data_IF_947129829954
#
_entry.id   IF_947129829954
#
_cell.length_a   1.000
_cell.length_b   1.000
_cell.length_c   1.000
_cell.angle_alpha   90.00
_cell.angle_beta   90.00
_cell.angle_gamma   90.00
#
_symmetry.space_group_name_H-M   'P 1'
#
loop_
_entity.id
_entity.type
_entity.pdbx_description
1 polymer ?
#
# COMPACT_ATOMS: atom_id res chain seq x y z
N UNK A 1 42.42 -36.76 14.10
CA UNK A 1 42.90 -35.88 15.47
C UNK A 1 41.94 -34.56 15.09
N UNK A 2 40.67 -34.82 16.13
CA UNK A 2 39.69 -33.89 16.11
C UNK A 2 40.08 -32.71 16.48
N UNK A 3 40.35 -31.27 16.11
CA UNK A 3 40.99 -29.80 16.89
C UNK A 3 40.05 -29.47 17.37
N UNK A 4 40.29 -29.27 19.00
CA UNK A 4 39.46 -28.31 20.01
C UNK A 4 38.81 -27.15 19.27
N UNK A 5 37.97 -27.05 18.75
CA UNK A 5 37.34 -25.17 18.59
C UNK A 5 37.85 -24.60 19.73
N UNK A 6 38.61 -23.47 19.31
CA UNK A 6 39.16 -22.65 20.74
C UNK A 6 37.94 -21.66 21.63
N UNK A 7 38.01 -20.99 22.50
CA UNK A 7 37.28 -20.06 22.64
C UNK A 7 36.78 -19.08 21.93
N UNK A 8 37.56 -18.33 21.25
CA UNK A 8 37.42 -17.10 20.37
C UNK A 8 36.16 -18.12 19.16
N UNK A 9 36.20 -19.11 18.48
CA UNK A 9 35.98 -19.70 17.73
C UNK A 9 34.42 -19.93 18.37
N UNK A 10 34.32 -20.06 19.18
CA UNK A 10 33.44 -20.56 19.96
C UNK A 10 32.32 -19.30 20.03
N UNK A 11 32.89 -17.75 20.59
CA UNK A 11 32.17 -16.74 20.96
C UNK A 11 31.66 -16.46 19.47
N UNK A 12 32.69 -16.64 18.22
CA UNK A 12 32.06 -15.85 17.03
C UNK A 12 31.07 -17.25 16.41
N UNK A 13 31.32 -18.75 16.43
CA UNK A 13 30.35 -19.22 16.07
C UNK A 13 28.90 -18.89 16.59
N UNK A 14 28.36 -18.44 18.28
CA UNK A 14 27.16 -18.06 18.76
C UNK A 14 26.89 -16.87 18.08
N UNK A 15 27.65 -15.68 18.41
CA UNK A 15 27.40 -14.50 17.62
C UNK A 15 27.06 -14.64 16.07
N UNK A 16 27.74 -15.52 15.56
CA UNK A 16 26.91 -15.76 14.05
C UNK A 16 25.58 -16.51 13.72
N UNK A 17 25.31 -18.04 15.00
CA UNK A 17 24.12 -17.95 15.09
C UNK A 17 23.11 -17.21 15.68
N UNK A 18 23.11 -16.64 16.74
CA UNK A 18 22.58 -15.01 17.11
C UNK A 18 22.19 -14.37 16.12
N UNK A 19 23.25 -13.84 15.33
CA UNK A 19 22.35 -13.16 14.08
C UNK A 19 21.44 -13.29 13.05
N UNK A 20 22.33 -14.83 12.22
CA UNK A 20 20.85 -15.72 11.66
C UNK A 20 19.96 -16.23 12.27
N UNK A 21 20.01 -16.18 13.73
CA UNK A 21 18.61 -16.63 14.19
C UNK A 21 17.94 -15.29 14.24
N UNK A 22 18.14 -14.19 14.44
CA UNK A 22 17.51 -12.93 14.69
C UNK A 22 17.17 -12.45 13.11
N UNK A 23 18.10 -12.69 12.16
CA UNK A 23 17.49 -12.48 10.89
C UNK A 23 16.36 -13.03 10.26
N UNK A 24 16.70 -14.66 10.36
CA UNK A 24 15.60 -15.42 9.97
C UNK A 24 13.95 -15.65 10.85
N UNK A 25 14.04 -15.48 12.01
CA UNK A 25 13.19 -15.84 12.71
C UNK A 25 12.73 -14.70 13.26
N UNK A 26 13.29 -13.56 13.46
CA UNK A 26 13.08 -12.31 14.22
C UNK A 26 12.07 -11.10 13.20
N UNK A 27 11.25 -11.66 12.40
CA UNK A 27 10.28 -10.58 11.56
C UNK A 27 11.35 -9.37 11.66
N UNK A 28 12.32 -9.30 11.27
CA UNK A 28 13.06 -7.93 11.33
C UNK A 28 12.49 -6.66 10.63
N UNK A 29 11.72 -7.66 9.23
CA UNK A 29 10.98 -6.52 8.44
C UNK A 29 9.82 -5.15 8.80
N UNK A 30 9.20 -7.14 9.61
CA UNK A 30 7.78 -6.19 9.79
C UNK A 30 7.68 -5.24 10.95
N UNK A 31 8.59 -5.90 11.79
CA UNK A 31 9.33 -4.41 13.10
C UNK A 31 9.60 -3.61 13.05
N UNK A 32 10.49 -3.34 11.44
CA UNK A 32 11.01 -1.84 10.81
C UNK A 32 10.32 -1.07 10.42
N UNK A 33 9.43 -1.94 9.56
CA UNK A 33 8.38 -0.99 8.35
C UNK A 33 7.18 -1.11 9.15
N UNK A 34 6.51 -1.78 9.78
CA UNK A 34 4.72 -1.78 10.22
C UNK A 34 4.60 -1.13 11.57
N UNK A 35 4.09 -0.27 11.49
CA UNK A 35 3.42 0.39 12.96
C UNK A 35 2.00 0.66 13.19
N UNK A 36 1.48 -0.68 13.75
CA UNK A 36 0.25 -0.82 13.91
C UNK A 36 -0.40 -0.17 15.29
N UNK A 37 -1.36 0.15 14.61
CA UNK A 37 -2.29 1.11 15.51
C UNK A 37 -3.50 0.04 16.19
N UNK A 38 -4.07 0.28 17.41
CA UNK A 38 -5.20 -0.56 17.82
C UNK A 38 -6.55 0.41 18.60
N UNK A 39 -5.35 1.31 18.67
CA UNK A 39 -6.45 2.40 19.79
C UNK A 39 -7.98 2.79 19.22
N UNK A 40 -8.84 3.06 20.13
CA UNK A 40 -10.51 3.14 18.96
C UNK A 40 -9.84 4.98 17.83
N UNK A 41 -10.58 4.88 17.26
CA UNK A 41 -10.91 6.42 16.34
C UNK A 41 -11.82 6.17 16.19
N UNK A 42 -12.68 7.85 16.33
CA UNK A 42 -13.88 8.06 15.97
C UNK A 42 -14.40 7.92 14.32
N UNK A 43 -14.36 7.57 14.01
CA UNK A 43 -14.84 6.84 12.22
C UNK A 43 -15.70 7.77 11.73
N UNK A 44 -16.94 8.94 12.56
CA UNK A 44 -17.42 9.98 11.88
C UNK A 44 -18.68 9.16 11.56
N UNK A 45 -18.80 9.29 9.68
CA UNK A 45 -20.12 8.57 8.88
C UNK A 45 -19.73 7.28 8.36
N UNK A 46 -18.34 6.79 8.83
CA UNK A 46 -17.67 5.66 8.26
C UNK A 46 -18.89 4.90 8.76
N UNK A 47 -18.68 3.64 7.53
CA UNK A 47 -19.92 2.38 8.08
C UNK A 47 -18.40 0.98 8.16
N UNK A 48 -18.68 0.66 9.54
CA UNK A 48 -17.82 -0.66 9.79
C UNK A 48 -18.18 -1.76 8.59
N UNK A 49 -17.32 -2.83 8.09
CA UNK A 49 -17.47 -3.99 7.20
C UNK A 49 -16.43 -4.94 7.76
N UNK A 50 -16.85 -6.22 7.73
CA UNK A 50 -15.85 -7.03 7.95
C UNK A 50 -15.36 -7.89 6.59
N UNK A 51 -14.46 -8.48 6.50
CA UNK A 51 -14.12 -9.19 5.26
C UNK A 51 -12.99 -10.51 5.53
N UNK A 52 -13.95 -11.76 5.06
CA UNK A 52 -12.99 -13.18 5.72
C UNK A 52 -11.62 -13.20 5.32
N UNK A 53 -11.06 -13.27 6.39
CA UNK A 53 -9.06 -13.63 5.75
C UNK A 53 -8.73 -14.55 6.63
N UNK A 54 -8.04 -15.92 6.29
CA UNK A 54 -7.55 -16.96 7.05
C UNK A 54 -8.48 -17.40 8.20
N UNK A 55 -7.98 -17.60 9.26
CA UNK A 55 -8.80 -17.57 10.41
C UNK A 55 -9.56 -16.51 10.89
N UNK A 56 -10.34 -15.48 10.17
CA UNK A 56 -10.24 -14.43 10.64
C UNK A 56 -10.67 -13.44 9.99
N UNK A 57 -10.58 -12.21 10.15
CA UNK A 57 -11.66 -11.21 9.44
C UNK A 57 -10.39 -9.71 9.56
N UNK A 58 -11.17 -8.84 8.30
CA UNK A 58 -10.13 -7.98 7.78
C UNK A 58 -11.34 -6.81 7.92
N UNK A 59 -10.98 -5.64 9.01
CA UNK A 59 -11.56 -4.51 8.76
C UNK A 59 -11.92 -3.73 8.10
N UNK A 60 -12.59 -3.27 6.96
CA UNK A 60 -13.23 -2.24 6.58
C UNK A 60 -14.12 -1.41 6.97
N UNK A 61 -13.55 -0.42 6.54
CA UNK A 61 -14.25 1.14 6.74
C UNK A 61 -14.73 1.92 5.80
N UNK A 62 -16.16 1.59 4.94
CA UNK A 62 -17.24 2.53 4.06
C UNK A 62 -17.73 3.79 4.20
N UNK A 63 -17.51 4.67 3.11
CA UNK A 63 -18.25 6.01 3.45
C UNK A 63 -18.69 6.09 1.84
N UNK A 64 -19.52 6.69 1.71
CA UNK A 64 -20.66 7.72 0.27
C UNK A 64 -19.71 8.95 0.48
N UNK A 65 -19.77 8.68 -1.20
CA UNK A 65 -20.03 10.71 -1.39
C UNK A 65 -20.88 11.52 -1.12
N UNK A 66 -21.35 12.34 -1.19
CA UNK A 66 -22.67 13.39 -1.18
C UNK A 66 -23.33 12.97 -2.22
N UNK A 67 -23.11 12.78 -3.38
CA UNK A 67 -23.81 12.29 -4.53
C UNK A 67 -23.87 10.82 -4.80
N UNK A 68 -23.16 10.17 -4.46
CA UNK A 68 -23.60 9.15 -3.93
C UNK A 68 -24.86 8.27 -3.42
N UNK A 69 -24.72 9.45 -2.28
CA UNK A 69 -25.55 9.49 -0.79
C UNK A 69 -27.01 9.68 -1.18
N UNK A 70 -27.34 10.82 -2.18
CA UNK A 70 -28.14 11.93 -2.89
C UNK A 70 -28.96 10.41 -4.20
N UNK A 71 -27.87 9.86 -4.74
CA UNK A 71 -28.55 8.69 -5.78
C UNK A 71 -28.69 7.43 -5.06
N UNK A 72 -28.85 7.25 -3.89
CA UNK A 72 -28.46 5.96 -3.42
C UNK A 72 -28.01 4.72 -3.89
N UNK A 73 -26.71 5.31 -5.00
CA UNK A 73 -25.69 4.52 -5.07
C UNK A 73 -24.35 4.66 -5.53
N UNK A 74 -23.24 4.13 -6.01
CA UNK A 74 -22.21 5.01 -6.41
C UNK A 74 -21.40 4.26 -7.68
N UNK A 75 -21.33 5.13 -8.41
CA UNK A 75 -20.98 4.88 -9.97
C UNK A 75 -19.15 4.04 -9.87
N UNK A 76 -18.65 4.44 -9.10
CA UNK A 76 -17.30 4.19 -8.97
C UNK A 76 -17.18 3.38 -7.11
N UNK A 77 -16.31 2.31 -7.24
CA UNK A 77 -15.75 2.30 -6.14
C UNK A 77 -14.39 2.34 -5.91
N UNK A 78 -13.66 3.24 -5.02
CA UNK A 78 -12.44 3.44 -4.80
C UNK A 78 -12.04 1.91 -3.15
N UNK A 79 -10.82 0.99 -4.05
CA UNK A 79 -10.16 0.40 -2.50
C UNK A 79 -8.92 1.07 -2.30
N UNK A 80 -9.30 1.76 -1.07
CA UNK A 80 -8.24 1.98 -0.43
C UNK A 80 -7.34 1.88 0.48
N UNK A 81 -6.19 1.74 0.13
CA UNK A 81 -4.64 1.25 1.15
C UNK A 81 -4.04 2.46 1.51
N UNK A 82 -3.91 2.62 2.84
CA UNK A 82 -3.59 3.72 3.51
C UNK A 82 -1.91 3.34 3.81
N UNK A 83 -1.17 4.14 4.11
CA UNK A 83 0.00 4.41 4.68
C UNK A 83 0.45 3.82 5.91
N UNK A 84 1.71 3.26 6.03
CA UNK A 84 2.33 2.84 7.24
C UNK A 84 1.94 3.77 8.75
N UNK A 85 1.42 3.05 9.77
CA UNK A 85 0.82 3.68 11.17
C UNK A 85 -0.47 4.43 10.56
N UNK A 86 -1.21 4.27 9.20
CA UNK A 86 -2.24 4.78 9.35
C UNK A 86 -3.49 4.02 9.18
N UNK A 87 -4.64 4.34 8.79
CA UNK A 87 -5.94 3.34 9.16
C UNK A 87 -7.49 4.03 8.56
N UNK A 88 -8.57 3.19 7.86
CA UNK A 88 -9.15 3.56 7.14
C UNK A 88 -10.26 4.27 8.26
N UNK A 89 -10.56 4.22 9.72
CA UNK A 89 -11.50 4.63 10.62
C UNK A 89 -11.06 5.71 10.43
N UNK A 90 -9.73 6.20 10.63
CA UNK A 90 -9.67 8.23 10.11
C UNK A 90 -9.64 8.76 9.26
N UNK A 91 -10.06 8.07 8.00
CA UNK A 91 -10.11 9.17 7.16
C UNK A 91 -10.88 8.84 5.57
N UNK A 92 -11.68 7.05 5.84
CA UNK A 92 -12.56 6.49 4.73
C UNK A 92 -13.69 8.09 4.39
N UNK A 93 -14.00 8.80 5.81
CA UNK A 93 -15.07 9.42 5.64
C UNK A 93 -14.75 10.99 4.82
N UNK A 94 -13.70 11.64 5.42
CA UNK A 94 -13.39 12.63 4.72
C UNK A 94 -12.61 12.43 3.30
N UNK A 95 -11.98 11.14 2.92
CA UNK A 95 -11.99 10.78 1.61
C UNK A 95 -13.24 10.75 0.50
N UNK A 96 -14.16 9.87 1.29
CA UNK A 96 -15.33 10.28 0.41
C UNK A 96 -15.85 11.58 -0.15
N UNK A 97 -15.54 12.09 1.06
CA UNK A 97 -16.25 14.09 1.03
C UNK A 97 -15.14 14.89 0.02
N UNK A 98 -13.73 14.37 -0.42
CA UNK A 98 -13.12 14.72 -1.75
C UNK A 98 -14.01 14.49 -3.06
N UNK A 99 -14.48 13.79 -3.31
CA UNK A 99 -15.13 12.68 -4.32
C UNK A 99 -17.01 13.33 -4.47
N UNK A 100 -17.26 14.57 -3.38
CA UNK A 100 -18.81 14.74 -3.39
C UNK A 100 -19.41 15.31 -4.22
N UNK A 101 -19.06 15.79 -5.55
CA UNK A 101 -19.07 15.93 -6.79
C UNK A 101 -19.41 14.53 -7.95
N UNK A 102 -19.28 13.58 -7.46
CA UNK A 102 -18.93 12.29 -7.91
C UNK A 102 -19.94 11.31 -7.25
N UNK A 103 -20.57 10.12 -7.73
CA UNK A 103 -21.12 9.24 -7.48
C UNK A 103 -20.39 7.98 -6.20
N UNK A 104 -19.11 8.46 -5.76
CA UNK A 104 -18.23 7.48 -5.19
C UNK A 104 -18.52 6.49 -4.33
N UNK A 105 -18.03 5.41 -4.07
CA UNK A 105 -17.65 4.78 -2.45
C UNK A 105 -16.38 4.14 -2.41
N UNK A 106 -16.09 5.05 -0.86
CA UNK A 106 -14.49 3.95 -0.32
C UNK A 106 -14.70 2.75 0.25
N UNK A 107 -14.27 2.15 0.10
CA UNK A 107 -13.70 1.18 0.92
C UNK A 107 -12.40 1.20 1.16
N UNK A 108 -12.06 1.42 2.65
CA UNK A 108 -10.92 1.41 3.28
C UNK A 108 -10.50 0.30 4.32
N UNK A 109 -9.26 -0.35 3.69
CA UNK A 109 -9.18 -1.41 4.62
C UNK A 109 -7.81 -1.62 5.46
N UNK A 110 -8.18 -1.39 6.57
CA UNK A 110 -7.35 -2.06 8.38
C UNK A 110 -6.25 -3.33 7.76
N UNK A 111 -5.15 -3.19 7.48
CA UNK A 111 -4.28 -4.53 7.38
C UNK A 111 -4.50 -5.54 8.72
N UNK A 112 -3.88 -6.69 8.54
CA UNK A 112 -3.99 -7.78 9.74
C UNK A 112 -2.97 -6.79 11.08
N UNK A 113 -3.57 -7.15 11.95
CA UNK A 113 -3.01 -6.13 12.96
C UNK A 113 -3.12 -4.57 13.15
N UNK A 114 -3.77 -3.96 12.48
CA UNK A 114 -4.12 -2.96 12.24
C UNK A 114 -5.71 -2.50 12.82
N UNK A 115 -5.98 -1.60 13.51
CA UNK A 115 -7.73 -1.39 13.61
C UNK A 115 -8.24 -2.59 14.19
N UNK A 116 -9.23 -2.90 13.97
CA UNK A 116 -9.89 -4.42 14.30
C UNK A 116 -9.73 -5.60 13.60
N UNK A 117 -8.98 -5.31 12.66
CA UNK A 117 -8.35 -6.52 11.62
C UNK A 117 -7.54 -7.72 12.45
N UNK A 118 -8.04 -9.05 12.15
CA UNK A 118 -7.20 -10.08 12.87
C UNK A 118 -6.00 -10.07 12.53
N UNK A 119 -4.89 -10.61 13.48
CA UNK A 119 -4.01 -11.54 12.85
C UNK A 119 -2.41 -10.19 13.42
N UNK A 120 -1.09 -11.14 13.01
CA UNK A 120 -0.38 -10.44 13.64
C UNK A 120 -0.14 -8.77 12.04
N UNK A 121 0.63 -7.92 12.46
CA UNK A 121 1.33 -6.97 11.64
C UNK A 121 2.68 -7.91 10.88
N UNK A 122 2.35 -8.27 9.31
CA UNK A 122 3.09 -8.94 8.82
C UNK A 122 3.07 -7.90 7.02
N UNK A 123 4.22 -7.75 6.26
CA UNK A 123 4.41 -7.58 5.39
C UNK A 123 3.41 -8.74 4.62
N UNK A 124 3.84 -9.68 4.65
CA UNK A 124 3.52 -11.35 4.20
C UNK A 124 1.75 -11.31 3.99
N UNK A 125 1.24 -10.79 4.68
CA UNK A 125 -0.01 -10.38 4.73
C UNK A 125 -0.58 -9.33 4.07
N UNK A 126 -0.12 -8.46 4.07
CA UNK A 126 -0.75 -7.34 2.91
C UNK A 126 -1.47 -7.62 1.81
N UNK A 127 -0.22 -8.00 0.60
CA UNK A 127 -0.71 -8.41 -0.59
C UNK A 127 -2.12 -9.56 -0.21
N UNK A 128 -2.20 -10.55 0.01
CA UNK A 128 -3.13 -11.70 0.14
C UNK A 128 -4.18 -10.71 0.72
N UNK A 129 -4.42 -9.87 1.67
CA UNK A 129 -5.24 -8.91 2.80
C UNK A 129 -5.92 -8.17 1.53
N UNK A 130 -5.62 -7.57 0.63
CA UNK A 130 -5.62 -7.01 -0.44
C UNK A 130 -6.38 -7.32 -1.27
N UNK A 131 -5.53 -8.26 -1.87
CA UNK A 131 -6.89 -9.35 -2.88
C UNK A 131 -8.20 -9.87 -1.95
N UNK A 132 -8.32 -10.26 -1.11
CA UNK A 132 -9.48 -10.81 -0.43
C UNK A 132 -10.25 -9.39 -0.29
N UNK A 133 -9.56 -8.51 0.05
CA UNK A 133 -10.78 -7.00 0.25
C UNK A 133 -11.56 -6.80 -1.43
N UNK A 134 -10.41 -6.53 -2.32
CA UNK A 134 -10.60 -6.52 -3.62
C UNK A 134 -11.63 -7.84 -4.18
N UNK A 135 -11.66 -8.86 -3.86
CA UNK A 135 -12.62 -10.09 -4.24
C UNK A 135 -13.99 -9.77 -3.73
N UNK A 136 -14.27 -8.82 -2.26
CA UNK A 136 -15.21 -8.85 -1.24
C UNK A 136 -15.83 -8.23 -2.15
N UNK A 137 -15.17 -6.61 -2.25
CA UNK A 137 -15.56 -5.43 -2.84
C UNK A 137 -16.46 -5.92 -4.59
N UNK A 138 -15.66 -6.60 -5.39
CA UNK A 138 -16.38 -6.69 -6.62
C UNK A 138 -17.38 -7.29 -6.76
N UNK A 139 -17.50 -7.99 -5.15
CA UNK A 139 -19.26 -8.91 -5.21
C UNK A 139 -20.08 -7.87 -4.52
N UNK A 140 -19.78 -6.80 -4.27
CA UNK A 140 -20.44 -5.76 -3.63
C UNK A 140 -20.81 -4.74 -5.05
N UNK A 141 -19.67 -4.48 -5.58
CA UNK A 141 -19.61 -3.29 -7.15
C UNK A 141 -20.35 -4.16 -8.07
N UNK A 142 -20.77 -5.65 -8.18
CA UNK A 142 -21.39 -6.02 -9.58
C UNK A 142 -20.75 -5.69 -10.57
N UNK A 143 -20.88 -5.13 -11.54
CA UNK A 143 -19.91 -4.35 -12.82
C UNK A 143 -20.19 -3.14 -13.24
N UNK A 144 -19.68 -2.15 -11.80
CA UNK A 144 -19.12 -0.74 -11.35
C UNK A 144 -17.47 -0.90 -11.39
N UNK A 145 -16.66 0.13 -11.45
CA UNK A 145 -15.44 0.04 -11.81
C UNK A 145 -15.12 -0.15 -10.07
N UNK A 146 -14.21 -0.28 -10.57
CA UNK A 146 -13.03 -0.78 -9.24
C UNK A 146 -11.57 0.08 -9.35
N UNK A 147 -11.48 1.22 -8.38
CA UNK A 147 -10.47 1.54 -8.58
C UNK A 147 -9.05 1.33 -7.72
N UNK A 148 -8.70 0.70 -7.47
CA UNK A 148 -7.45 1.12 -5.93
C UNK A 148 -6.36 1.93 -6.08
N UNK A 149 -6.74 2.60 -4.58
CA UNK A 149 -6.04 3.75 -4.25
C UNK A 149 -5.05 3.69 -2.73
N UNK A 150 -3.75 3.14 -3.54
CA UNK A 150 -2.76 3.36 -2.59
C UNK A 150 -1.91 4.40 -2.57
N UNK A 151 -1.51 4.53 -0.98
CA UNK A 151 -0.51 5.62 -0.38
C UNK A 151 0.60 5.45 -0.04
N UNK A 152 1.99 5.60 -0.35
CA UNK A 152 3.24 4.71 0.32
C UNK A 152 2.95 3.38 0.37
N UNK A 153 3.34 2.57 1.12
CA UNK A 153 3.44 1.45 1.29
C UNK A 153 1.86 0.84 1.23
N UNK A 154 0.89 1.01 1.29
CA UNK A 154 -0.23 1.10 0.50
C UNK A 154 -0.13 0.75 -1.45
N UNK A 155 0.77 1.81 -1.97
CA UNK A 155 0.34 1.96 -3.28
C UNK A 155 1.13 0.23 -3.19
N UNK A 156 1.79 -0.46 -2.96
CA UNK A 156 2.42 -1.76 -3.10
C UNK A 156 1.33 -2.47 -3.16
N UNK A 157 0.52 -2.85 -2.15
CA UNK A 157 -0.91 -3.51 -2.45
C UNK A 157 -1.74 -3.26 -3.00
N UNK A 158 -2.12 -1.84 -3.48
CA UNK A 158 -2.67 -1.35 -5.21
C UNK A 158 -2.07 -1.72 -6.02
N UNK A 159 -0.64 -2.11 -6.23
CA UNK A 159 0.18 -3.02 -7.47
C UNK A 159 -0.28 -4.25 -7.46
N UNK A 160 -0.04 -4.94 -6.38
CA UNK A 160 -0.57 -5.82 -5.91
C UNK A 160 -1.61 -7.01 -6.44
N UNK A 161 -2.62 -6.08 -6.00
CA UNK A 161 -4.13 -6.33 -6.51
C UNK A 161 -4.30 -6.26 -8.30
N UNK A 162 -3.35 -4.99 -8.77
CA UNK A 162 -4.02 -4.87 -10.15
C UNK A 162 -2.89 -6.05 -10.83
N UNK A 163 -2.19 -5.82 -10.69
CA UNK A 163 -1.38 -7.37 -11.18
C UNK A 163 -1.79 -8.71 -11.12
N UNK A 164 -3.16 -9.00 -9.95
CA UNK A 164 -3.52 -10.21 -10.10
C UNK A 164 -5.35 -9.92 -10.22
N UNK A 165 -5.28 -9.04 -10.05
CA UNK A 165 -7.29 -8.57 -10.47
C UNK A 165 -7.29 -7.52 -11.83
N UNK A 166 -8.44 -8.09 -12.32
CA UNK A 166 -9.05 -6.67 -13.58
C UNK A 166 -9.48 -5.78 -12.53
N UNK A 167 -8.94 -4.51 -13.03
CA UNK A 167 -9.49 -3.28 -12.44
C UNK A 167 -9.56 -2.00 -13.36
N UNK A 168 -10.54 -1.26 -12.75
CA UNK A 168 -10.89 0.24 -14.37
C UNK A 168 -9.51 0.95 -13.85
N UNK A 169 -9.03 0.93 -13.05
CA UNK A 169 -7.40 1.28 -13.32
C UNK A 169 -6.59 1.99 -11.49
N UNK A 170 -5.69 2.71 -11.49
CA UNK A 170 -5.03 2.73 -10.13
C UNK A 170 -4.69 4.03 -9.83
N UNK A 171 -4.70 4.33 -8.90
CA UNK A 171 -4.57 5.90 -8.13
C UNK A 171 -3.09 5.57 -7.10
N UNK A 172 -1.71 6.26 -7.41
CA UNK A 172 -0.87 5.94 -6.76
C UNK A 172 -0.30 6.86 -6.03
N UNK A 173 -0.24 7.15 -5.11
CA UNK A 173 0.71 8.05 -3.87
C UNK A 173 1.49 8.02 -3.59
N UNK A 174 2.74 8.13 -3.87
CA UNK A 174 4.38 8.05 -3.27
C UNK A 174 4.41 6.43 -3.19
N UNK A 175 4.60 6.03 -4.33
CA UNK A 175 4.61 4.39 -4.27
C UNK A 175 6.13 4.02 -4.05
N UNK A 176 6.52 3.32 -3.43
CA UNK A 176 7.94 3.14 -2.84
C UNK A 176 8.44 1.60 -3.40
N UNK A 177 9.35 1.80 -4.22
CA UNK A 177 10.36 0.16 -4.37
C UNK A 177 10.90 -0.04 -3.15
N UNK A 178 9.82 -0.93 -2.27
CA UNK A 178 10.83 -1.11 -0.63
C UNK A 178 12.14 -2.05 -0.52
N UNK A 179 12.39 -2.40 -1.70
CA UNK A 179 13.76 -3.51 -1.31
C UNK A 179 15.12 -2.28 -2.41
N UNK A 180 14.74 -1.70 -3.24
CA UNK A 180 15.66 -0.87 -3.96
C UNK A 180 16.06 0.17 -2.76
N UNK A 181 14.70 0.85 -1.72
CA UNK A 181 15.58 1.74 -1.01
C UNK A 181 15.71 1.46 0.15
N UNK A 182 15.24 0.14 0.74
CA UNK A 182 16.59 -0.28 1.75
C UNK A 182 17.90 -0.46 1.45
N UNK A 183 17.92 -1.38 0.48
CA UNK A 183 19.50 -1.66 -0.07
C UNK A 183 20.04 -0.16 -0.29
N UNK A 184 19.71 0.64 -0.79
CA UNK A 184 20.09 2.15 -1.26
C UNK A 184 20.32 2.77 0.00
N UNK A 185 18.99 3.19 0.92
CA UNK A 185 19.65 3.94 1.77
C UNK A 185 20.15 3.45 2.98
N UNK A 186 19.99 2.56 3.50
CA UNK A 186 20.43 2.18 4.47
C UNK A 186 21.85 0.64 4.34
N UNK A 187 22.02 0.11 2.94
CA UNK A 187 23.28 -0.70 2.67
C UNK A 187 24.76 -0.42 2.90
N UNK A 188 24.91 1.24 2.43
CA UNK A 188 26.29 1.63 2.35
C UNK A 188 26.76 1.85 3.48
N UNK A 189 26.11 2.43 4.97
CA UNK A 189 26.63 2.51 5.79
C UNK A 189 26.83 1.04 6.89
N UNK A 190 25.88 -0.23 6.79
CA UNK A 190 26.40 -1.53 7.70
C UNK A 190 26.24 -2.75 6.36
N UNK A 191 27.29 -2.06 5.41
CA UNK A 191 28.36 -2.84 4.66
C UNK A 191 26.98 -3.90 4.07
N UNK A 192 25.79 -4.06 3.66
CA UNK A 192 24.64 -4.20 3.37
C UNK A 192 24.37 -5.75 4.62
N UNK A 193 25.21 -5.86 5.88
CA UNK A 193 24.51 -6.90 6.93
C UNK A 193 23.24 -6.86 7.34
N UNK A 194 22.61 -5.95 7.38
CA UNK A 194 21.56 -5.67 7.73
C UNK A 194 20.82 -5.31 6.63
N UNK A 195 20.82 -4.37 6.05
CA UNK A 195 19.98 -4.37 4.47
C UNK A 195 19.54 -5.32 3.70
N UNK A 196 21.17 -6.18 3.39
CA UNK A 196 20.90 -7.16 2.80
C UNK A 196 20.04 -8.08 2.84
N UNK A 197 20.13 -8.64 3.95
CA UNK A 197 19.49 -9.57 4.66
C UNK A 197 17.31 -9.31 4.74
N UNK A 198 17.09 -7.94 5.69
CA UNK A 198 16.23 -7.44 5.34
C UNK A 198 15.31 -7.01 4.11
N UNK A 199 15.87 -6.89 3.23
CA UNK A 199 15.80 -6.52 1.56
C UNK A 199 15.41 -7.70 0.95
N UNK A 200 16.21 -8.96 1.39
CA UNK A 200 15.86 -10.25 0.77
C UNK A 200 14.36 -11.07 1.80
N UNK A 201 13.82 -10.56 2.44
CA UNK A 201 12.72 -11.23 3.44
C UNK A 201 11.94 -10.23 3.29
N UNK A 202 11.79 -9.40 2.20
CA UNK A 202 10.94 -8.67 1.81
C UNK A 202 9.88 -9.54 0.69
N UNK A 203 8.28 -9.63 0.64
CA UNK A 203 7.51 -10.51 0.34
C UNK A 203 7.77 -10.06 -1.12
N UNK A 204 7.41 -10.79 -2.36
CA UNK A 204 7.47 -10.52 -3.52
C UNK A 204 6.29 -9.80 -4.29
N UNK A 205 5.26 -10.12 -2.96
CA UNK A 205 3.82 -9.15 -3.12
C UNK A 205 3.94 -7.68 -3.28
N UNK A 206 4.89 -6.99 -2.67
CA UNK A 206 5.20 -5.70 -2.45
C UNK A 206 6.38 -5.41 -3.28
N UNK A 207 6.80 -6.56 -4.18
CA UNK A 207 7.80 -5.72 -5.16
C UNK A 207 7.31 -4.80 -6.21
N UNK A 208 7.15 -3.81 -5.87
CA UNK A 208 6.44 -1.96 -6.70
C UNK A 208 6.95 -2.52 -7.96
N UNK A 209 8.09 -2.78 -8.75
CA UNK A 209 8.61 -3.04 -9.47
C UNK A 209 8.15 -3.96 -10.49
N UNK A 210 8.27 -5.12 -10.07
CA UNK A 210 8.19 -6.50 -10.47
C UNK A 210 6.59 -6.03 -11.10
N UNK A 211 5.64 -5.75 -9.99
CA UNK A 211 4.07 -5.48 -10.31
C UNK A 211 3.79 -4.58 -11.49
N UNK A 212 4.80 -3.30 -10.89
CA UNK A 212 3.93 -2.23 -11.99
C UNK A 212 4.31 -2.86 -13.26
N UNK A 213 5.28 -3.50 -13.76
CA UNK A 213 5.71 -4.17 -15.33
C UNK A 213 4.79 -5.25 -15.59
N UNK A 214 4.37 -5.70 -15.12
CA UNK A 214 3.20 -6.86 -14.78
C UNK A 214 1.29 -6.06 -15.46
N UNK A 215 1.40 -4.59 -15.06
CA UNK A 215 -0.39 -3.76 -15.14
C UNK A 215 -0.12 -3.30 -16.55
N UNK A 216 -1.28 -3.75 -17.01
CA UNK A 216 -1.59 -2.72 -18.46
C UNK A 216 -3.22 -1.51 -18.17
N UNK A 217 -3.64 -1.70 -16.90
CA UNK A 217 -4.76 -0.91 -16.86
C UNK A 217 -3.87 0.50 -16.42
N UNK A 218 -4.63 1.53 -16.67
CA UNK A 218 -4.27 2.88 -17.11
C UNK A 218 -4.05 3.30 -14.95
N UNK A 219 -3.30 4.32 -14.89
CA UNK A 219 -2.61 4.65 -13.48
C UNK A 219 -2.31 5.93 -13.33
N UNK A 220 -3.00 6.69 -12.54
CA UNK A 220 -2.27 8.00 -12.30
C UNK A 220 -1.54 8.07 -10.64
N UNK A 221 -0.11 8.70 -11.12
CA UNK A 221 0.57 8.91 -9.76
C UNK A 221 0.67 10.40 -9.44
N UNK A 222 0.43 10.51 -8.16
CA UNK A 222 0.70 11.35 -7.33
C UNK A 222 2.30 11.64 -6.76
N UNK A 223 3.03 12.28 -6.80
CA UNK A 223 4.01 12.61 -6.52
C UNK A 223 4.79 13.59 -5.62
N UNK A 224 4.88 13.75 -4.59
CA UNK A 224 5.36 14.19 -3.81
C UNK A 224 7.01 14.80 -3.99
N UNK A 225 7.28 16.34 -4.56
CA UNK A 225 8.39 16.77 -4.81
C UNK A 225 9.60 16.94 -4.08
N UNK A 226 9.07 16.84 -2.61
CA UNK A 226 9.93 17.17 -1.20
C UNK A 226 9.80 15.94 -0.57
N UNK A 227 9.73 15.21 -0.79
CA UNK A 227 9.26 13.92 -0.33
C UNK A 227 10.65 12.98 0.28
N UNK A 228 10.50 12.64 1.87
CA UNK A 228 11.74 12.93 2.44
C UNK A 228 11.80 10.98 3.29
N UNK A 229 10.38 10.46 2.68
CA UNK A 229 10.49 9.35 3.49
C UNK A 229 11.04 8.70 1.62
N UNK A 230 10.17 8.77 1.05
CA UNK A 230 10.26 8.01 -0.09
C UNK A 230 11.16 9.15 -1.53
N UNK A 231 12.44 8.98 -0.95
CA UNK A 231 12.97 10.25 -2.21
C UNK A 231 12.59 10.14 -3.67
N UNK A 232 12.02 11.16 -4.48
CA UNK A 232 11.68 10.99 -5.70
C UNK A 232 12.60 10.63 -6.65
N UNK A 233 13.68 9.92 -6.60
CA UNK A 233 14.77 9.01 -7.06
C UNK A 233 13.62 7.34 -7.45
N UNK A 234 12.75 7.18 -5.81
CA UNK A 234 12.73 5.94 -6.07
C UNK A 234 11.39 5.82 -6.50
N UNK A 235 9.93 7.02 -6.47
CA UNK A 235 9.12 7.00 -7.00
C UNK A 235 9.63 6.39 -8.85
N UNK A 236 10.70 7.25 -8.96
CA UNK A 236 10.71 7.06 -10.73
C UNK A 236 11.25 6.09 -11.11
N UNK A 237 11.60 4.75 -10.03
CA UNK A 237 12.03 3.49 -10.66
C UNK A 237 10.33 3.11 -10.77
N UNK A 238 9.65 3.04 -9.92
CA UNK A 238 8.06 2.64 -10.14
C UNK A 238 7.49 3.11 -11.30
N UNK A 239 7.36 4.43 -11.65
CA UNK A 239 6.55 5.06 -12.32
C UNK A 239 7.42 4.29 -14.08
N UNK A 240 8.24 4.31 -13.99
CA UNK A 240 9.41 4.06 -15.54
C UNK A 240 8.90 2.54 -15.44
N UNK A 241 8.90 1.64 -14.85
CA UNK A 241 8.35 -0.04 -14.70
C UNK A 241 7.09 -0.19 -15.44
N UNK A 242 6.53 0.93 -14.84
CA UNK A 242 4.83 0.68 -14.91
C UNK A 242 4.69 0.37 -16.86
N UNK A 243 3.98 -0.65 -16.97
CA UNK A 243 3.55 -1.22 -18.21
C UNK A 243 2.42 -0.41 -19.11
N UNK A 244 1.77 -0.01 -17.93
CA UNK A 244 0.61 0.60 -18.88
C UNK A 244 0.34 2.26 -18.85
N UNK A 245 -0.58 3.04 -19.66
CA UNK A 245 -0.91 4.13 -19.67
C UNK A 245 -0.92 5.01 -18.54
N UNK A 246 -0.03 6.10 -18.23
CA UNK A 246 0.03 6.55 -16.91
C UNK A 246 -0.06 8.30 -16.89
N UNK A 247 -0.45 8.89 -16.43
CA UNK A 247 0.09 10.31 -15.98
C UNK A 247 0.15 10.01 -14.46
N UNK A 248 1.05 11.58 -14.44
CA UNK A 248 1.60 12.16 -12.85
C UNK A 248 1.63 13.37 -12.92
N UNK A 249 0.76 13.33 -12.09
CA UNK A 249 0.28 14.60 -11.33
C UNK A 249 1.55 14.96 -10.13
N UNK A 250 2.33 15.72 -10.34
CA UNK A 250 3.56 16.14 -9.51
C UNK A 250 2.46 17.26 -7.78
N UNK A 251 2.94 16.99 -6.88
CA UNK A 251 2.81 18.02 -5.61
C UNK A 251 3.60 18.20 -5.54
N UNK A 252 3.71 19.86 -6.30
CA UNK A 252 4.66 20.67 -5.92
C UNK A 252 4.87 21.71 -4.69
N UNK A 253 6.15 20.99 -3.84
CA UNK A 253 6.56 21.29 -2.56
C UNK A 253 6.56 20.24 -1.27
N UNK A 254 4.86 19.50 -1.62
CA UNK A 254 4.48 18.75 -0.79
C UNK A 254 5.93 17.96 -0.24
N UNK A 255 5.19 17.33 1.07
CA UNK A 255 6.24 15.99 1.24
C UNK A 255 5.05 15.14 1.60
N UNK A 256 6.30 13.89 2.08
CA UNK A 256 5.35 12.24 2.31
C UNK A 256 4.12 12.58 2.26
N UNK A 257 3.53 13.23 3.76
CA UNK A 257 2.17 12.63 4.25
C UNK A 257 1.09 14.03 3.95
N UNK A 258 1.73 14.83 3.02
CA UNK A 258 1.32 16.64 2.97
C UNK A 258 -0.03 15.86 2.08
N UNK A 259 -1.30 16.19 2.55
CA UNK A 259 -2.53 15.94 2.00
C UNK A 259 -2.53 16.33 0.62
N UNK A 260 -3.45 16.25 -0.18
CA UNK A 260 -4.30 16.11 -1.84
C UNK A 260 -4.74 17.17 -1.86
N UNK A 261 -4.27 18.67 -2.09
CA UNK A 261 -4.91 20.15 -2.39
C UNK A 261 -5.10 20.25 -3.90
N UNK A 262 -5.71 21.81 -3.52
CA UNK A 262 -5.95 23.09 -4.67
C UNK A 262 -5.82 22.53 -5.90
N UNK A 263 -4.84 22.75 -7.10
CA UNK A 263 -4.62 22.41 -7.95
C UNK A 263 -4.61 20.92 -8.73
N UNK A 264 -3.69 19.87 -7.58
CA UNK A 264 -3.81 18.32 -7.06
C UNK A 264 -4.84 17.48 -7.20
N UNK A 265 -5.57 18.17 -6.52
CA UNK A 265 -6.79 17.46 -6.49
C UNK A 265 -8.02 17.82 -7.70
N UNK A 266 -7.92 18.63 -8.35
CA UNK A 266 -8.84 19.32 -9.43
C UNK A 266 -8.18 18.69 -10.76
N UNK A 267 -6.73 18.11 -10.71
CA UNK A 267 -5.86 17.92 -11.87
C UNK A 267 -6.09 16.29 -11.25
N UNK A 268 -6.58 15.54 -10.08
CA UNK A 268 -6.85 14.02 -9.77
C UNK A 268 -8.61 13.63 -10.05
N UNK A 269 -9.31 14.58 -10.35
CA UNK A 269 -10.74 14.23 -10.58
C UNK A 269 -10.52 14.40 -11.59
N UNK A 270 -9.69 15.11 -12.32
CA UNK A 270 -9.77 15.64 -13.94
C UNK A 270 -9.83 14.00 -14.55
N UNK A 271 -8.26 13.80 -14.10
CA UNK A 271 -7.75 12.72 -14.74
C UNK A 271 -8.52 11.40 -14.58
N UNK A 272 -9.14 11.19 -13.07
CA UNK A 272 -10.23 10.54 -13.16
C UNK A 272 -11.25 9.69 -13.88
N UNK A 273 -11.78 11.36 -15.08
CA UNK A 273 -12.64 10.87 -16.15
C UNK A 273 -11.83 10.20 -17.29
N UNK A 274 -10.43 10.36 -17.41
CA UNK A 274 -9.59 9.66 -18.10
C UNK A 274 -9.44 8.44 -18.24
N UNK A 275 -9.01 7.78 -16.58
CA UNK A 275 -8.94 6.73 -16.07
C UNK A 275 -10.03 5.63 -16.22
N UNK A 276 -11.52 6.19 -16.06
CA UNK A 276 -12.26 5.26 -16.35
C UNK A 276 -13.11 5.48 -17.72
N UNK A 277 -12.64 6.25 -18.47
CA UNK A 277 -12.80 6.41 -20.26
C UNK A 277 -12.82 4.96 -20.44
N UNK A 278 -14.05 4.34 -20.88
CA UNK A 278 -13.96 3.30 -22.16
C UNK A 278 -12.73 3.41 -23.00
N UNK A 279 -11.92 2.41 -23.15
CA UNK A 279 -10.93 2.47 -24.09
C UNK A 279 -11.62 1.46 -25.15
N UNK A 280 -12.26 1.75 -26.17
CA UNK A 280 -12.50 1.03 -27.12
C UNK A 280 -11.03 0.64 -27.88
N UNK A 281 -11.29 -0.26 -27.50
CA UNK A 281 -10.38 -1.88 -28.55
C UNK A 281 -10.59 -1.98 -29.69
#
# INVERSE_FOLDING_TARGET
MKGKISARQRLLLVIAAVYFAVILFGHLPDHLILFPTRAPIDAGEAVRKTVPFQNGELEVWTAKSRRAQDQGRADVFILRFYGNADRADRWATAEAEMWNDRAVEIWGMNYPGFGGSTGPARLSLIGPAAVAAFDELKRHAVDRPIVPFGASIGATAALYVAAHRPVAGLILHNPPPLREMILHQFGWWNLWLLAGPIALQLPRDLDSIENARAIHAPAIFLLAESDEVVAPRFHRLVVDAFAGEKRVIKLHGAYHNDPIEGTALADLDRDLDWLLAEKKN
#
